data_IF_035410113084
#
_entry.id   IF_035410113084
#
_cell.length_a   1.000
_cell.length_b   1.000
_cell.length_c   1.000
_cell.angle_alpha   90.00
_cell.angle_beta   90.00
_cell.angle_gamma   90.00
#
_symmetry.space_group_name_H-M   'P 1'
#
loop_
_entity.id
_entity.type
_entity.pdbx_description
1 polymer ?
#
# COMPACT_ATOMS: atom_id res chain seq x y z
N UNK A 1 4.67 -1.96 13.82
CA UNK A 1 4.10 -1.76 12.93
C UNK A 1 3.86 -2.76 12.34
N UNK A 2 2.00 -2.57 11.53
CA UNK A 2 1.72 -3.52 10.82
C UNK A 2 2.79 -4.13 9.80
N UNK A 3 2.42 -5.31 10.14
CA UNK A 3 2.89 -6.26 9.00
C UNK A 3 1.63 -5.86 7.63
N UNK A 4 1.46 -5.37 7.16
CA UNK A 4 0.54 -5.22 5.99
C UNK A 4 2.00 -6.26 5.24
N UNK A 5 1.15 -7.09 4.81
CA UNK A 5 1.89 -8.28 4.31
C UNK A 5 2.65 -8.10 3.01
N UNK A 6 2.68 -8.91 1.55
CA UNK A 6 3.77 -8.80 0.00
C UNK A 6 2.52 -7.47 -0.24
N UNK A 7 2.71 -6.71 -1.25
CA UNK A 7 2.34 -5.74 -1.88
C UNK A 7 1.04 -6.10 -2.22
N UNK A 8 0.99 -7.47 -3.12
CA UNK A 8 -0.13 -8.17 -3.81
C UNK A 8 -1.70 -8.27 -2.69
N UNK A 9 -0.76 -8.78 -1.34
CA UNK A 9 -1.44 -9.41 -0.30
C UNK A 9 -2.31 -7.49 0.03
N UNK A 10 -1.94 -6.86 0.60
CA UNK A 10 -2.32 -5.47 0.53
C UNK A 10 -3.21 -4.76 -0.58
N UNK A 11 -2.75 -5.00 -1.70
CA UNK A 11 -3.61 -4.42 -2.26
C UNK A 11 -4.90 -5.16 -2.77
N UNK A 12 -4.79 -6.69 -2.97
CA UNK A 12 -5.78 -7.49 -2.81
C UNK A 12 -7.39 -7.16 -1.25
N UNK A 13 -6.46 -6.94 -0.33
CA UNK A 13 -7.56 -6.17 0.69
C UNK A 13 -8.14 -5.11 0.79
N UNK A 14 -7.65 -4.29 -0.13
CA UNK A 14 -7.83 -2.87 -0.79
C UNK A 14 -9.23 -2.99 -1.39
N UNK A 15 -9.12 -4.03 -2.18
CA UNK A 15 -9.73 -4.79 -3.00
C UNK A 15 -11.12 -5.37 -2.61
N UNK A 16 -10.68 -5.50 -1.50
CA UNK A 16 -11.89 -6.18 -0.94
C UNK A 16 -12.75 -5.45 0.05
N UNK A 17 -11.93 -4.54 0.60
CA UNK A 17 -12.69 -3.13 0.89
C UNK A 17 -13.57 -2.68 0.26
N UNK A 18 -12.95 -1.86 -0.96
CA UNK A 18 -13.66 -1.31 -1.70
C UNK A 18 -15.05 -2.43 -2.23
N UNK A 19 -14.87 -3.19 -2.81
CA UNK A 19 -15.83 -4.35 -2.70
C UNK A 19 -17.13 -4.24 -1.95
N UNK A 20 -16.79 -4.43 -0.17
CA UNK A 20 -17.42 -4.56 0.38
C UNK A 20 -17.82 -3.08 0.83
N UNK A 21 -17.65 -1.64 0.56
CA UNK A 21 -18.12 -0.53 0.39
C UNK A 21 -18.76 -0.25 -0.21
N UNK A 22 -19.11 -0.78 -1.97
CA UNK A 22 -19.86 -0.84 -2.53
C UNK A 22 -21.36 -1.70 -2.63
N UNK A 23 -21.52 -2.49 -1.97
CA UNK A 23 -22.51 -3.79 -1.28
C UNK A 23 -23.62 -2.86 -0.84
N UNK A 24 -24.77 -3.48 -1.51
CA UNK A 24 -26.35 -2.75 -0.86
C UNK A 24 -26.28 -2.83 0.58
N UNK A 25 -25.60 -3.97 1.71
CA UNK A 25 -25.71 -3.90 2.54
C UNK A 25 -24.77 -3.41 3.47
N UNK A 26 -24.06 -2.69 3.71
CA UNK A 26 -22.63 -1.82 4.41
C UNK A 26 -24.02 -1.54 5.21
N UNK A 27 -23.10 -1.82 6.57
CA UNK A 27 -23.38 -1.17 8.07
C UNK A 27 -22.18 0.04 7.97
N UNK A 28 -22.69 0.56 8.71
CA UNK A 28 -22.47 2.25 9.06
C UNK A 28 -21.76 2.24 10.12
N UNK A 29 -21.77 1.06 10.86
CA UNK A 29 -20.54 0.86 12.15
C UNK A 29 -19.28 0.20 11.69
N UNK A 30 -19.38 -0.86 10.57
CA UNK A 30 -18.30 -1.40 9.57
C UNK A 30 -17.55 -0.30 8.96
N UNK A 31 -18.51 0.98 8.11
CA UNK A 31 -17.62 1.56 7.30
C UNK A 31 -16.68 2.23 7.74
N UNK A 32 -16.63 2.59 9.13
CA UNK A 32 -15.55 3.38 9.78
C UNK A 32 -14.19 2.45 10.15
N UNK A 33 -14.69 1.07 10.56
CA UNK A 33 -13.71 0.38 10.75
C UNK A 33 -12.79 0.16 9.30
N UNK A 34 -13.50 -0.05 8.47
CA UNK A 34 -12.78 -0.53 6.78
C UNK A 34 -12.37 0.40 6.20
N UNK A 35 -12.89 1.89 6.56
CA UNK A 35 -12.15 2.93 6.03
C UNK A 35 -10.47 3.05 7.03
N UNK A 36 -10.79 2.73 8.27
CA UNK A 36 -9.66 2.94 9.10
C UNK A 36 -8.62 1.80 8.39
N UNK A 37 -8.67 0.64 8.43
CA UNK A 37 -8.17 -0.37 7.76
C UNK A 37 -7.27 -0.04 6.37
N UNK A 38 -8.59 0.55 5.36
CA UNK A 38 -8.12 1.00 4.23
C UNK A 38 -6.85 1.80 4.49
N UNK A 39 -7.03 3.21 5.20
CA UNK A 39 -5.82 4.12 5.73
C UNK A 39 -4.47 3.66 5.92
N UNK A 40 -4.62 2.93 6.80
CA UNK A 40 -3.72 1.81 7.44
C UNK A 40 -2.62 0.86 6.09
N UNK A 41 -3.16 0.61 5.84
CA UNK A 41 -2.91 0.32 4.25
C UNK A 41 -1.95 0.81 3.07
N UNK A 42 -3.02 1.40 3.15
CA UNK A 42 -2.35 2.87 1.83
C UNK A 42 -0.88 3.46 2.49
N UNK A 43 -1.22 3.64 4.06
CA UNK A 43 0.37 4.25 4.50
C UNK A 43 1.37 3.46 4.11
N UNK A 44 1.26 1.94 4.71
CA UNK A 44 2.30 1.20 4.62
C UNK A 44 2.75 0.95 3.24
N UNK A 45 1.98 1.34 2.23
CA UNK A 45 2.47 0.77 1.04
C UNK A 45 3.32 2.50 0.38
N UNK A 46 2.78 3.23 0.72
CA UNK A 46 3.31 4.80 0.32
C UNK A 46 4.89 4.23 1.22
N UNK A 47 4.96 4.20 2.59
CA UNK A 47 6.00 4.05 3.17
C UNK A 47 7.24 3.03 2.25
N UNK A 48 6.69 2.19 1.96
CA UNK A 48 7.56 1.30 1.02
C UNK A 48 8.06 1.35 -0.49
N UNK A 49 7.16 2.23 -0.72
CA UNK A 49 7.35 2.66 -2.22
C UNK A 49 7.80 3.97 -1.80
N UNK A 50 8.14 4.67 -1.13
CA UNK A 50 9.03 5.66 -0.84
C UNK A 50 10.62 4.94 -0.46
N UNK A 51 10.53 4.20 0.36
CA UNK A 51 11.97 3.27 0.61
C UNK A 51 12.42 3.05 -0.37
N UNK A 52 11.22 2.45 -1.29
CA UNK A 52 12.27 1.94 -2.54
C UNK A 52 12.34 2.92 -3.94
N UNK A 53 11.91 3.65 -3.55
CA UNK A 53 12.05 5.30 -4.11
C UNK A 53 13.70 5.56 -4.23
N UNK A 54 13.87 6.06 -2.84
CA UNK A 54 15.24 6.64 -2.03
C UNK A 54 16.73 4.99 -2.22
N UNK A 55 15.73 3.87 -2.33
CA UNK A 55 16.91 3.53 -2.84
C UNK A 55 17.21 2.94 -4.15
N UNK A 56 16.22 3.29 -5.23
CA UNK A 56 16.39 3.40 -6.46
C UNK A 56 17.47 4.62 -7.15
N UNK A 57 17.19 5.70 -6.31
CA UNK A 57 17.65 7.14 -5.93
C UNK A 57 19.41 6.95 -5.96
N UNK A 58 19.76 5.92 -5.16
CA UNK A 58 21.06 5.57 -4.56
C UNK A 58 21.47 4.97 -5.41
N UNK A 59 20.48 4.00 -6.08
CA UNK A 59 21.63 3.14 -6.86
C UNK A 59 21.41 3.38 -8.47
N UNK A 60 21.13 4.27 -9.24
CA UNK A 60 20.54 4.73 -10.55
C UNK A 60 22.00 5.68 -10.69
N UNK A 61 22.44 6.23 -9.84
CA UNK A 61 24.17 7.25 -10.12
C UNK A 61 25.49 6.15 -10.10
N UNK A 62 25.54 5.10 -9.89
CA UNK A 62 25.82 3.91 -9.73
C UNK A 62 26.27 2.81 -10.84
N UNK A 63 25.23 3.16 -11.43
CA UNK A 63 24.56 2.02 -12.31
C UNK A 63 25.02 3.34 -14.01
N UNK A 64 24.64 4.57 -13.71
CA UNK A 64 25.23 5.84 -14.53
C UNK A 64 26.83 5.96 -14.79
N UNK A 65 27.51 5.73 -13.55
CA UNK A 65 29.03 5.96 -13.57
C UNK A 65 29.56 4.38 -13.92
N UNK A 66 29.24 3.22 -14.64
CA UNK A 66 29.50 2.06 -14.44
C UNK A 66 29.95 1.35 -16.13
N UNK A 67 29.08 2.43 -17.19
CA UNK A 67 29.43 2.14 -18.41
C UNK A 67 30.89 3.50 -18.73
N UNK A 68 31.91 2.89 -18.91
CA UNK A 68 33.41 3.48 -18.90
C UNK A 68 34.30 2.13 -19.12
#
# INVERSE_FOLDING_TARGET
>A
MADVGSWEVATKELDEIVEYLEGPDVNVDDLITKLQRGAEIIEALEARLTATKAKVEEIAPRVDRGDE
#
